data_IF_483039204880
#
_entry.id   IF_483039204880
#
_cell.length_a   1.000
_cell.length_b   1.000
_cell.length_c   1.000
_cell.angle_alpha   90.00
_cell.angle_beta   90.00
_cell.angle_gamma   90.00
#
_symmetry.space_group_name_H-M   'P 1'
#
loop_
_entity.id
_entity.type
_entity.pdbx_description
1 polymer ?
#
# COMPACT_ATOMS: atom_id res chain seq x y z
N UNK A 1 -29.34 2.39 -57.96
CA UNK A 1 -28.69 1.52 -56.84
C UNK A 1 -29.33 0.26 -56.89
N UNK A 2 -28.28 -0.38 -57.34
CA UNK A 2 -27.59 -2.09 -57.76
C UNK A 2 -27.53 -2.60 -56.50
N UNK A 3 -27.60 -3.83 -56.21
CA UNK A 3 -27.46 -4.55 -55.27
C UNK A 3 -25.76 -5.32 -55.31
N UNK A 4 -24.93 -4.31 -55.85
CA UNK A 4 -23.76 -4.35 -55.69
C UNK A 4 -23.09 -2.59 -55.13
N UNK A 5 -23.70 -1.91 -55.47
CA UNK A 5 -23.38 -0.54 -54.50
C UNK A 5 -23.54 -0.79 -53.07
N UNK A 6 -25.02 -1.58 -53.16
CA UNK A 6 -25.40 -1.74 -51.32
C UNK A 6 -24.49 -2.78 -50.56
N UNK A 7 -24.18 -3.87 -51.63
CA UNK A 7 -22.77 -4.89 -50.97
C UNK A 7 -21.56 -3.79 -50.49
N UNK A 8 -20.61 -3.27 -51.15
CA UNK A 8 -19.86 -2.21 -51.50
C UNK A 8 -19.75 -1.41 -50.16
N UNK A 9 -21.26 -0.49 -49.87
CA UNK A 9 -21.36 0.13 -48.70
C UNK A 9 -21.32 -0.24 -47.21
N UNK A 10 -22.06 -1.90 -47.29
CA UNK A 10 -22.46 -2.70 -46.11
C UNK A 10 -20.70 -2.67 -45.98
N UNK A 11 -19.83 -3.01 -47.06
CA UNK A 11 -18.50 -3.67 -46.40
C UNK A 11 -17.85 -2.42 -46.10
N UNK A 12 -18.06 -1.46 -46.53
CA UNK A 12 -17.06 -0.20 -45.59
C UNK A 12 -17.75 0.10 -44.60
N UNK A 13 -18.96 -0.06 -44.23
CA UNK A 13 -19.46 0.69 -42.69
C UNK A 13 -18.74 -1.14 -42.09
N UNK A 14 -19.06 -1.74 -42.36
CA UNK A 14 -18.51 -3.25 -41.35
C UNK A 14 -16.88 -3.04 -41.08
N UNK A 15 -16.16 -2.38 -41.83
CA UNK A 15 -14.68 -2.59 -41.83
C UNK A 15 -14.59 -1.22 -40.77
N UNK A 16 -15.74 -0.03 -41.46
CA UNK A 16 -15.29 0.93 -40.09
C UNK A 16 -15.70 1.17 -38.82
N UNK A 17 -17.04 -0.20 -38.51
CA UNK A 17 -17.49 -0.28 -37.32
C UNK A 17 -16.64 -1.08 -36.56
N UNK A 18 -15.78 -2.43 -37.19
CA UNK A 18 -14.82 -3.09 -36.81
C UNK A 18 -13.52 -2.08 -36.35
N UNK A 19 -12.55 -1.20 -36.55
CA UNK A 19 -12.20 -0.47 -37.01
C UNK A 19 -12.27 0.44 -35.60
N UNK A 20 -13.40 1.23 -35.61
CA UNK A 20 -13.40 1.53 -34.41
C UNK A 20 -13.76 0.98 -33.12
N UNK A 21 -14.52 -0.48 -32.86
CA UNK A 21 -14.35 -1.04 -32.25
C UNK A 21 -13.14 -1.26 -31.35
N UNK A 22 -12.52 -2.27 -32.18
CA UNK A 22 -11.04 -2.53 -31.86
C UNK A 22 -10.16 -1.16 -30.81
N UNK A 23 -10.15 0.01 -31.80
CA UNK A 23 -9.42 1.42 -31.08
C UNK A 23 -10.23 1.74 -29.62
N UNK A 24 -11.77 1.30 -29.78
CA UNK A 24 -12.08 2.07 -28.37
C UNK A 24 -11.39 0.34 -27.15
N UNK A 25 -12.05 -0.65 -28.13
CA UNK A 25 -11.09 -1.45 -26.86
C UNK A 25 -9.67 -1.65 -26.22
N UNK A 26 -9.14 -1.50 -27.29
CA UNK A 26 -7.69 -0.81 -27.29
C UNK A 26 -7.52 0.01 -26.06
N UNK A 27 -7.99 1.54 -26.12
CA UNK A 27 -7.57 2.22 -25.68
C UNK A 27 -8.26 2.01 -24.03
N UNK A 28 -9.66 1.17 -23.85
CA UNK A 28 -10.29 0.90 -22.40
C UNK A 28 -9.43 0.14 -21.56
N UNK A 29 -8.44 -0.99 -22.87
CA UNK A 29 -7.51 -2.12 -22.06
C UNK A 29 -6.27 -1.25 -21.57
N UNK A 30 -5.80 -0.30 -22.63
CA UNK A 30 -4.58 0.23 -21.42
C UNK A 30 -5.03 0.84 -20.71
N UNK A 31 -5.90 1.69 -20.54
CA UNK A 31 -6.41 2.62 -19.32
C UNK A 31 -7.03 1.43 -17.95
N UNK A 32 -7.27 0.43 -18.12
CA UNK A 32 -7.34 -0.58 -17.15
C UNK A 32 -5.80 -1.18 -16.57
N UNK A 33 -5.34 -1.51 -17.49
CA UNK A 33 -3.60 -1.81 -17.48
C UNK A 33 -2.78 -0.66 -16.79
N UNK A 34 -2.65 0.55 -16.94
CA UNK A 34 -2.19 1.61 -15.97
C UNK A 34 -2.97 1.60 -15.07
N UNK A 35 -4.62 1.49 -14.48
CA UNK A 35 -5.05 1.43 -13.39
C UNK A 35 -4.67 0.46 -12.14
N UNK A 36 -4.56 -0.98 -12.85
CA UNK A 36 -3.71 -2.06 -12.08
C UNK A 36 -2.10 -2.21 -12.23
N UNK A 37 -1.64 -1.55 -13.01
CA UNK A 37 0.21 -1.23 -12.88
C UNK A 37 0.24 -0.40 -11.39
N UNK A 38 -0.54 0.94 -11.38
CA UNK A 38 -0.65 1.96 -9.88
C UNK A 38 -1.27 1.72 -8.95
N UNK A 39 -2.54 0.63 -9.04
CA UNK A 39 -2.62 -0.21 -8.47
C UNK A 39 -2.00 -0.98 -6.88
N UNK A 40 -0.79 -2.13 -7.83
CA UNK A 40 -0.18 -3.29 -8.29
C UNK A 40 1.19 -2.08 -6.99
N UNK A 41 1.64 -1.36 -7.46
CA UNK A 41 2.41 -0.50 -7.13
C UNK A 41 2.14 -0.14 -5.65
N UNK A 42 0.69 -0.02 -5.04
CA UNK A 42 0.52 0.73 -3.91
C UNK A 42 0.24 -0.83 -2.77
N UNK A 43 -0.17 -1.55 -3.56
CA UNK A 43 0.11 -2.86 -2.83
C UNK A 43 1.52 -3.59 -2.12
N UNK A 44 2.39 -3.22 -3.05
CA UNK A 44 3.62 -3.37 -3.24
C UNK A 44 4.07 -2.68 -1.55
N UNK A 45 4.09 -0.99 -2.01
CA UNK A 45 4.24 -0.26 -0.99
C UNK A 45 3.83 -0.74 0.07
N UNK A 46 2.40 -1.15 0.43
CA UNK A 46 1.71 -1.46 1.67
C UNK A 46 2.71 -2.93 2.04
N UNK A 47 2.56 -3.51 1.51
CA UNK A 47 3.42 -5.07 1.72
C UNK A 47 4.75 -5.10 2.41
N UNK A 48 5.74 -3.83 1.69
CA UNK A 48 6.70 -3.47 2.03
C UNK A 48 6.61 -2.88 3.34
N UNK A 49 5.99 -1.68 3.96
CA UNK A 49 5.63 -1.22 5.04
C UNK A 49 5.15 -2.17 6.36
N UNK A 50 4.49 -3.47 6.13
CA UNK A 50 4.17 -4.74 6.79
C UNK A 50 5.34 -5.03 7.29
N UNK A 51 6.24 -5.63 5.80
CA UNK A 51 7.79 -6.42 6.29
C UNK A 51 8.20 -5.47 7.36
N UNK A 52 8.12 -3.96 7.04
CA UNK A 52 9.47 -3.21 7.77
C UNK A 52 8.99 -2.96 9.93
N UNK A 53 7.10 -2.99 9.56
CA UNK A 53 6.57 -2.75 10.67
C UNK A 53 6.81 -4.06 11.35
N UNK A 54 6.80 -5.18 10.74
CA UNK A 54 6.80 -6.42 11.02
C UNK A 54 8.42 -6.85 11.99
N UNK A 55 9.27 -6.77 10.93
CA UNK A 55 10.76 -6.66 11.34
C UNK A 55 11.19 -5.81 12.65
N UNK A 56 10.57 -4.39 12.81
CA UNK A 56 11.11 -3.52 13.79
C UNK A 56 9.56 -3.97 15.30
N UNK A 57 8.64 -4.27 15.43
CA UNK A 57 8.01 -5.24 16.39
C UNK A 57 9.17 -6.18 17.04
N UNK A 58 9.87 -7.40 15.56
CA UNK A 58 10.35 -8.26 15.75
C UNK A 58 11.82 -7.80 17.12
N UNK A 59 12.73 -7.44 16.47
CA UNK A 59 13.41 -6.66 17.14
C UNK A 59 13.78 -5.90 18.25
N UNK A 60 12.36 -5.23 18.53
CA UNK A 60 11.97 -4.31 19.81
C UNK A 60 11.29 -5.88 20.53
N UNK A 61 10.35 -6.70 20.36
CA UNK A 61 9.63 -7.77 21.47
C UNK A 61 10.76 -8.64 21.55
N UNK A 62 11.76 -9.34 20.69
CA UNK A 62 13.04 -9.95 21.05
C UNK A 62 14.54 -9.56 22.09
N UNK A 63 14.38 -10.34 23.15
CA UNK A 63 15.59 -10.10 24.44
C UNK A 63 16.94 -9.84 23.77
N UNK A 64 17.07 -8.89 22.91
CA UNK A 64 18.41 -8.53 22.50
C UNK A 64 18.87 -7.86 23.13
N UNK A 65 20.50 -7.87 23.09
CA UNK A 65 21.24 -6.57 23.93
C UNK A 65 21.41 -5.35 23.41
N UNK A 66 21.43 -4.48 24.59
CA UNK A 66 21.60 -3.07 24.15
C UNK A 66 22.09 -2.64 22.97
N UNK A 67 23.32 -3.17 22.61
CA UNK A 67 24.05 -2.99 21.52
C UNK A 67 23.24 -3.11 19.88
N UNK A 68 22.68 -4.32 19.75
CA UNK A 68 22.77 -5.05 19.02
C UNK A 68 20.88 -4.15 18.48
N UNK A 69 20.07 -4.18 19.62
CA UNK A 69 19.01 -2.96 19.69
C UNK A 69 19.67 -1.66 19.13
N UNK A 70 20.57 -0.86 19.64
CA UNK A 70 20.81 -0.18 18.65
C UNK A 70 21.38 -0.05 17.98
N UNK A 71 22.02 -0.72 16.88
CA UNK A 71 22.47 -0.95 15.46
C UNK A 71 21.42 -1.22 14.54
N UNK A 72 20.63 -1.97 14.88
CA UNK A 72 19.18 -2.66 14.19
C UNK A 72 18.01 -1.80 14.18
N UNK A 73 17.73 -1.18 15.45
CA UNK A 73 16.65 -0.65 15.35
C UNK A 73 16.85 0.75 14.79
N UNK A 74 17.88 1.59 15.34
CA UNK A 74 18.38 3.37 14.90
C UNK A 74 18.06 3.52 13.05
N UNK A 75 18.18 2.74 12.50
CA UNK A 75 18.68 2.51 11.45
C UNK A 75 17.22 3.05 10.65
N UNK A 76 16.35 1.50 10.96
CA UNK A 76 14.63 0.87 11.01
C UNK A 76 13.82 2.28 11.26
N UNK A 77 14.07 2.58 12.68
CA UNK A 77 13.63 4.40 12.83
C UNK A 77 13.25 5.28 12.34
N UNK A 78 14.40 6.07 11.70
CA UNK A 78 14.62 6.53 10.30
C UNK A 78 13.86 6.63 9.31
N UNK A 79 13.99 5.02 8.77
CA UNK A 79 13.05 4.56 7.74
C UNK A 79 11.98 4.88 7.90
N UNK A 80 11.15 4.38 9.07
CA UNK A 80 9.90 4.22 9.51
C UNK A 80 8.64 5.36 9.70
N UNK A 81 10.27 6.66 9.91
CA UNK A 81 9.75 7.89 10.06
C UNK A 81 9.31 8.64 8.80
N UNK A 82 10.70 8.20 7.76
CA UNK A 82 10.22 8.65 6.28
C UNK A 82 9.26 8.31 5.79
N UNK A 83 8.98 6.77 5.77
CA UNK A 83 7.28 5.98 5.12
C UNK A 83 6.12 6.70 5.34
N UNK A 84 6.79 7.24 7.06
CA UNK A 84 5.06 7.89 7.57
C UNK A 84 4.73 8.72 6.59
N UNK A 85 5.98 9.69 6.55
CA UNK A 85 5.74 11.02 5.33
C UNK A 85 5.29 10.44 3.91
N UNK A 86 5.33 9.33 3.76
CA UNK A 86 5.62 9.20 2.10
C UNK A 86 3.61 8.30 2.13
N UNK A 87 3.24 7.99 3.63
CA UNK A 87 1.65 7.41 3.50
C UNK A 87 1.00 8.98 4.02
N UNK A 88 1.30 10.14 3.59
CA UNK A 88 0.69 11.12 4.10
C UNK A 88 -0.95 11.36 3.49
N UNK A 89 -1.15 10.22 2.22
CA UNK A 89 -2.13 10.20 1.17
C UNK A 89 -3.42 9.68 2.36
N UNK A 90 -2.81 8.72 3.06
CA UNK A 90 -4.23 7.52 3.94
C UNK A 90 -3.46 8.26 5.63
N UNK A 91 -3.92 9.15 6.13
CA UNK A 91 -3.69 9.86 7.33
C UNK A 91 -3.38 9.13 8.72
N UNK A 92 -4.99 8.03 8.80
CA UNK A 92 -4.87 7.12 10.47
C UNK A 92 -4.09 6.13 9.63
N UNK A 93 -3.41 5.60 8.42
CA UNK A 93 -2.04 5.21 8.77
C UNK A 93 -1.06 5.72 8.93
N UNK A 94 -0.57 6.99 8.65
CA UNK A 94 0.58 7.43 8.72
C UNK A 94 0.44 8.15 10.43
N UNK A 95 -0.54 8.53 11.20
CA UNK A 95 -1.08 8.20 12.89
C UNK A 95 -0.64 6.68 12.79
N UNK A 96 -1.06 5.75 12.94
CA UNK A 96 -0.82 4.30 13.45
C UNK A 96 1.03 4.22 13.03
N UNK A 97 1.71 4.91 12.20
CA UNK A 97 2.77 4.06 11.84
C UNK A 97 3.58 5.11 12.62
N UNK A 98 3.44 6.20 13.16
CA UNK A 98 3.67 7.09 13.81
C UNK A 98 3.75 6.46 15.48
N UNK A 99 2.92 6.06 15.99
CA UNK A 99 1.77 5.61 17.50
C UNK A 99 3.19 4.25 17.66
N UNK A 100 3.01 3.65 16.60
CA UNK A 100 3.96 2.35 16.62
C UNK A 100 5.42 2.57 16.68
N UNK A 101 5.92 3.44 15.85
CA UNK A 101 7.15 4.13 16.19
C UNK A 101 7.51 4.55 17.18
N UNK A 102 6.71 5.49 18.21
CA UNK A 102 6.82 5.89 19.19
C UNK A 102 6.50 4.76 20.21
N UNK A 103 6.02 4.16 20.29
CA UNK A 103 6.11 3.07 20.76
C UNK A 103 6.99 2.44 21.18
N UNK A 104 7.74 1.90 20.05
CA UNK A 104 9.19 1.33 19.96
C UNK A 104 10.18 2.12 20.58
N UNK A 105 10.36 3.27 20.47
CA UNK A 105 11.39 4.22 21.20
C UNK A 105 11.14 4.22 22.35
N UNK A 106 10.03 4.32 23.14
CA UNK A 106 9.67 4.24 24.78
C UNK A 106 9.84 2.61 25.12
N UNK A 107 10.14 1.67 24.39
CA UNK A 107 10.40 0.34 24.53
C UNK A 107 12.05 -0.05 24.49
N UNK A 108 12.72 1.17 23.77
CA UNK A 108 14.04 0.82 23.34
C UNK A 108 15.11 1.61 24.28
N UNK A 109 14.14 2.50 24.78
CA UNK A 109 14.95 3.64 26.13
C UNK A 109 14.72 3.13 27.39
N UNK A 110 13.48 2.41 27.55
CA UNK A 110 12.96 1.77 28.89
C UNK A 110 14.26 0.47 28.59
N UNK A 111 14.54 0.06 27.68
CA UNK A 111 15.40 -1.50 27.83
C UNK A 111 16.76 -0.74 27.75
N UNK A 112 17.08 0.62 27.33
CA UNK A 112 18.66 1.22 27.70
C UNK A 112 18.43 1.47 29.25
N UNK A 113 17.76 1.63 29.72
CA UNK A 113 17.87 2.80 31.37
C UNK A 113 17.38 1.59 32.05
N UNK A 114 17.26 0.43 31.70
CA UNK A 114 17.09 -0.79 32.89
C UNK A 114 15.80 -0.95 33.46
N UNK A 115 15.01 -0.19 32.92
CA UNK A 115 13.48 -0.17 33.25
C UNK A 115 12.76 -1.49 33.04
N UNK A 116 11.38 -1.22 33.25
CA UNK A 116 10.59 -1.99 33.35
C UNK A 116 9.84 -1.99 32.10
N UNK A 117 10.06 -2.41 31.01
CA UNK A 117 9.61 -2.31 29.69
C UNK A 117 8.63 -3.23 29.52
N UNK A 118 7.98 -3.65 29.93
CA UNK A 118 6.79 -5.42 29.85
C UNK A 118 5.63 -3.87 29.47
N UNK A 119 4.88 -2.93 29.93
CA UNK A 119 4.01 -2.19 29.48
C UNK A 119 4.57 -1.55 28.54
N UNK A 120 5.88 -1.03 28.18
CA UNK A 120 5.95 -0.56 26.73
C UNK A 120 5.85 -1.79 25.20
N UNK A 121 6.47 -3.01 25.52
CA UNK A 121 6.45 -4.02 24.96
C UNK A 121 4.86 -4.12 24.27
N UNK A 122 3.65 -4.38 25.50
CA UNK A 122 2.46 -4.31 24.61
C UNK A 122 1.87 -3.17 24.22
N UNK A 123 2.32 -2.09 24.62
CA UNK A 123 1.89 -1.05 23.82
C UNK A 123 2.14 -1.02 22.18
N UNK A 124 3.53 -1.46 21.70
CA UNK A 124 3.88 -2.12 20.72
C UNK A 124 3.36 -2.69 19.97
N UNK A 125 2.60 -3.86 20.56
CA UNK A 125 2.18 -4.79 20.32
C UNK A 125 0.12 -4.32 19.55
N UNK A 126 0.27 -3.38 21.00
CA UNK A 126 -1.35 -2.66 20.27
C UNK A 126 -0.80 -1.64 19.03
N UNK A 127 0.12 -0.84 19.03
CA UNK A 127 0.23 -0.29 18.21
C UNK A 127 0.29 -0.80 16.70
N UNK A 128 1.22 -1.93 16.93
CA UNK A 128 1.22 -3.02 15.49
C UNK A 128 0.10 -3.22 14.71
N UNK A 129 -0.88 -3.55 15.68
CA UNK A 129 -2.21 -4.30 15.45
C UNK A 129 -3.04 -3.03 14.88
N UNK A 130 -2.81 -1.93 15.18
CA UNK A 130 -3.42 -0.59 14.53
C UNK A 130 -2.76 -0.59 13.13
N UNK A 131 -1.27 -0.72 12.74
CA UNK A 131 -1.12 -0.42 11.63
C UNK A 131 -1.42 -1.27 10.67
N UNK A 132 -1.56 -2.83 11.15
CA UNK A 132 -1.98 -3.84 10.13
C UNK A 132 -3.72 -3.82 9.49
N UNK A 133 -4.22 -3.05 10.86
CA UNK A 133 -5.95 -2.80 10.57
C UNK A 133 -6.07 -1.69 9.21
N UNK A 134 -5.24 -0.44 9.42
CA UNK A 134 -5.16 0.29 8.67
C UNK A 134 -4.39 -0.31 7.22
N UNK A 135 -3.75 -1.00 7.02
CA UNK A 135 -3.15 -1.83 5.85
C UNK A 135 -4.26 -2.77 4.94
N UNK A 136 -5.14 -3.42 6.05
CA UNK A 136 -6.03 -4.61 6.04
C UNK A 136 -7.19 -3.73 5.31
N UNK A 137 -7.88 -2.38 5.70
CA UNK A 137 -8.57 -1.08 5.11
C UNK A 137 -8.42 -0.65 4.15
N UNK A 138 -6.96 -0.50 3.61
CA UNK A 138 -6.95 0.32 2.77
C UNK A 138 -7.04 -0.79 1.75
N UNK A 139 -6.51 -2.06 1.51
CA UNK A 139 -6.70 -2.75 0.87
C UNK A 139 -8.15 -3.85 0.22
N UNK A 140 -9.07 -3.62 1.25
CA UNK A 140 -10.43 -4.11 1.15
C UNK A 140 -11.11 -3.92 -0.05
N UNK A 141 -11.55 -4.90 -0.70
CA UNK A 141 -12.08 -5.04 -1.76
C UNK A 141 -12.94 -3.61 -2.56
N UNK A 142 -14.12 -3.19 -1.25
CA UNK A 142 -14.77 -2.27 -1.76
C UNK A 142 -14.28 -1.25 -2.12
N UNK A 143 -12.99 -0.25 -1.39
CA UNK A 143 -12.52 0.57 -1.99
C UNK A 143 -11.41 0.05 -3.49
N UNK A 144 -11.21 -0.78 -3.68
CA UNK A 144 -10.65 -1.06 -5.10
C UNK A 144 -11.60 -0.64 -6.11
N UNK A 145 -13.24 -1.19 -6.00
CA UNK A 145 -14.78 -1.02 -6.88
C UNK A 145 -14.51 0.45 -7.14
N UNK A 146 -14.38 1.12 -6.11
CA UNK A 146 -14.70 2.57 -5.95
C UNK A 146 -13.62 3.62 -6.65
N UNK A 147 -12.81 2.84 -6.59
CA UNK A 147 -10.93 3.23 -7.17
C UNK A 147 -11.33 3.15 -8.96
N UNK A 148 -11.80 2.32 -8.86
CA UNK A 148 -12.04 1.52 -10.71
C UNK A 148 -13.02 2.52 -10.97
N UNK A 149 -14.23 2.61 -10.42
CA UNK A 149 -15.90 3.57 -10.65
C UNK A 149 -15.60 5.20 -10.68
N UNK A 150 -14.85 5.43 -9.63
CA UNK A 150 -14.81 7.21 -9.53
C UNK A 150 -13.97 8.07 -10.73
N UNK A 151 -13.83 7.56 -11.82
CA UNK A 151 -13.13 7.75 -13.01
C UNK A 151 -13.51 7.47 -14.23
N UNK A 152 -14.50 6.99 -14.37
CA UNK A 152 -15.72 6.70 -15.67
C UNK A 152 -16.40 7.92 -15.63
#
# INVERSE_FOLDING_TARGET
MTKEELTLIAAILAAFTSILSLFLGSKLTFNREKRTLRWNNEIERLQNLEEQIGIAQEVVSVYTSVEKLRADFIPLHENLEYVAGRFARYPELAKAIRGFVHACNLTVSAKIEHEDYREYKEMVSTEYIKVITECDRILEPKLLDSFVKRKT
#
